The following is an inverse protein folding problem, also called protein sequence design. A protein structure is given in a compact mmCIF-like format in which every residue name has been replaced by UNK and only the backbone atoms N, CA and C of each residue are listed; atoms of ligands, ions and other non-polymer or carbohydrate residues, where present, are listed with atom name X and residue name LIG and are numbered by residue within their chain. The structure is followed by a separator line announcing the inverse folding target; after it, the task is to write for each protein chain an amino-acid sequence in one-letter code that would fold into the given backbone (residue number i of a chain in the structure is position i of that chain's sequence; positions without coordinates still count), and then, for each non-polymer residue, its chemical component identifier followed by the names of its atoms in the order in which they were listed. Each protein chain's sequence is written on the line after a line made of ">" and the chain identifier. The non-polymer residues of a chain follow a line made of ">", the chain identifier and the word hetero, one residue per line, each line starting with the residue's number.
data_IF_209158774851
#
_entry.id   IF_209158774851
#
_cell.length_a   1.000
_cell.length_b   1.000
_cell.length_c   1.000
_cell.angle_alpha   90.00
_cell.angle_beta   90.00
_cell.angle_gamma   90.00
#
_symmetry.space_group_name_H-M   'P 1'
#
loop_
_entity.id
_entity.type
_entity.pdbx_description
1 polymer ?
#
# COMPACT_ATOMS: atom_id res chain seq x y z
N UNK A 1 -58.11 12.67 40.39
CA UNK A 1 -58.42 11.32 39.58
C UNK A 1 -56.96 10.94 39.61
N UNK A 2 -57.24 8.97 40.05
CA UNK A 2 -55.57 8.35 40.17
C UNK A 2 -55.58 8.55 38.56
N UNK A 3 -54.74 8.05 38.22
CA UNK A 3 -53.96 7.55 36.74
C UNK A 3 -53.18 6.49 37.25
N UNK A 4 -53.15 5.45 37.10
CA UNK A 4 -52.47 4.05 37.12
C UNK A 4 -51.11 3.85 36.17
N UNK A 5 -50.05 3.46 36.15
CA UNK A 5 -48.92 3.02 35.43
C UNK A 5 -49.01 1.75 35.16
N UNK A 6 -48.60 1.45 34.38
CA UNK A 6 -48.25 0.08 33.48
C UNK A 6 -47.21 -0.17 32.57
N UNK A 7 -46.05 -0.78 33.31
CA UNK A 7 -44.73 -1.11 32.78
C UNK A 7 -44.77 -1.98 32.00
N UNK A 8 -44.75 -1.62 30.50
CA UNK A 8 -44.56 -2.74 29.29
C UNK A 8 -43.23 -3.68 29.65
N UNK A 9 -42.77 -4.72 30.05
CA UNK A 9 -41.64 -5.30 30.13
C UNK A 9 -41.47 -6.53 28.25
N UNK A 10 -40.42 -5.70 27.43
CA UNK A 10 -40.84 -6.19 26.05
C UNK A 10 -39.54 -7.30 26.24
N UNK A 11 -39.62 -8.82 25.61
CA UNK A 11 -39.30 -10.02 25.71
C UNK A 11 -38.51 -9.88 24.42
N UNK A 12 -37.28 -9.78 24.45
CA UNK A 12 -36.57 -10.00 23.21
C UNK A 12 -35.87 -11.72 22.92
N UNK A 13 -36.65 -12.09 22.22
CA UNK A 13 -36.39 -13.41 22.04
C UNK A 13 -35.02 -13.49 20.42
N UNK A 14 -33.88 -14.31 21.47
CA UNK A 14 -32.99 -14.35 20.05
C UNK A 14 -32.91 -15.51 20.16
N UNK A 15 -33.16 -15.49 18.67
CA UNK A 15 -32.94 -16.81 17.67
C UNK A 15 -31.74 -16.69 17.08
N UNK A 16 -31.08 -17.73 17.34
CA UNK A 16 -29.29 -17.83 17.10
C UNK A 16 -29.57 -18.53 16.03
N UNK A 17 -29.17 -18.43 14.75
CA UNK A 17 -28.91 -19.61 13.32
C UNK A 17 -27.76 -19.27 13.07
N UNK A 18 -26.55 -19.60 13.61
CA UNK A 18 -25.59 -19.79 12.70
C UNK A 18 -25.26 -21.36 11.66
N UNK A 19 -25.09 -20.59 10.62
CA UNK A 19 -24.61 -21.61 8.92
C UNK A 19 -24.86 -20.90 8.36
N UNK A 20 -23.95 -20.56 6.98
CA UNK A 20 -23.91 -20.40 5.44
C UNK A 20 -23.11 -19.34 5.51
N UNK A 21 -21.46 -19.66 5.72
CA UNK A 21 -20.63 -18.62 5.04
C UNK A 21 -20.10 -19.63 3.63
N UNK A 22 -20.70 -18.94 2.58
CA UNK A 22 -20.72 -19.50 1.20
C UNK A 22 -19.00 -19.38 1.13
N UNK A 23 -18.14 -20.64 0.83
CA UNK A 23 -16.94 -21.12 0.26
C UNK A 23 -16.66 -20.25 -0.93
N UNK A 24 -16.16 -19.48 -1.08
CA UNK A 24 -16.00 -18.68 -2.30
C UNK A 24 -14.89 -17.62 -2.01
N UNK A 25 -13.35 -17.79 -1.62
CA UNK A 25 -12.93 -16.67 -1.55
C UNK A 25 -12.51 -16.04 -3.12
N UNK A 26 -13.47 -15.53 -3.76
CA UNK A 26 -13.21 -14.78 -4.76
C UNK A 26 -12.22 -12.98 -4.35
N UNK A 27 -11.56 -13.42 -5.05
CA UNK A 27 -10.82 -12.09 -5.11
C UNK A 27 -12.11 -10.31 -5.28
N UNK A 28 -12.13 -10.08 -4.09
CA UNK A 28 -13.61 -8.93 -3.93
C UNK A 28 -12.53 -8.35 -4.92
N UNK A 29 -12.61 -7.87 -6.68
CA UNK A 29 -12.17 -6.87 -7.08
C UNK A 29 -12.76 -5.98 -6.69
N UNK A 30 -11.97 -4.78 -6.28
CA UNK A 30 -12.52 -3.78 -5.79
C UNK A 30 -13.29 -3.05 -7.07
N UNK A 31 -14.49 -2.89 -6.76
CA UNK A 31 -15.74 -3.16 -8.19
C UNK A 31 -14.82 -1.47 -8.41
N UNK A 32 -14.76 -0.67 -9.60
CA UNK A 32 -13.89 0.23 -10.05
C UNK A 32 -12.01 0.43 -9.63
N UNK A 33 -11.45 -0.33 -9.38
CA UNK A 33 -10.33 -0.40 -9.75
C UNK A 33 -9.50 -0.44 -11.13
N UNK A 34 -8.67 0.53 -11.23
CA UNK A 34 -8.47 1.04 -12.99
C UNK A 34 -7.23 0.14 -13.26
N UNK A 35 -6.82 -0.73 -12.21
CA UNK A 35 -6.03 -1.88 -12.52
C UNK A 35 -6.37 -2.87 -13.32
N UNK A 36 -5.46 -3.23 -14.18
CA UNK A 36 -5.97 -4.74 -15.23
C UNK A 36 -6.03 -6.11 -14.56
N UNK A 37 -6.82 -6.86 -14.96
CA UNK A 37 -6.88 -8.03 -14.31
C UNK A 37 -5.51 -9.27 -14.25
N UNK A 38 -5.26 -9.59 -12.92
CA UNK A 38 -3.81 -10.15 -12.95
C UNK A 38 -2.76 -9.51 -12.50
N UNK A 39 -2.89 -7.95 -12.37
CA UNK A 39 -2.19 -7.04 -11.72
C UNK A 39 -1.97 -7.53 -10.25
N UNK A 40 -0.98 -7.13 -9.94
CA UNK A 40 -0.44 -6.54 -8.33
C UNK A 40 -0.71 -5.61 -7.83
N UNK A 41 -1.70 -5.40 -7.03
CA UNK A 41 -2.37 -4.01 -6.80
C UNK A 41 -2.06 -3.95 -5.03
N UNK A 42 -1.43 -2.84 -4.79
CA UNK A 42 -1.09 -2.30 -3.92
C UNK A 42 -1.32 -1.17 -3.64
N UNK A 43 -2.07 -1.00 -2.16
CA UNK A 43 -3.06 0.95 -1.96
C UNK A 43 -2.48 1.33 -0.52
N UNK A 44 -2.50 2.33 -0.42
CA UNK A 44 -2.50 3.38 0.83
C UNK A 44 -3.04 4.70 0.40
N UNK A 45 -3.34 5.33 1.65
CA UNK A 45 -3.60 6.62 1.65
C UNK A 45 -3.18 7.63 2.60
N UNK A 46 -3.68 8.88 2.08
CA UNK A 46 -2.76 9.42 3.45
C UNK A 46 -3.85 11.35 3.43
N UNK A 47 -4.79 11.60 4.27
CA UNK A 47 -5.27 12.50 4.44
C UNK A 47 -7.18 12.15 3.48
N UNK A 48 -6.98 13.04 2.02
CA UNK A 48 -8.13 12.79 1.56
C UNK A 48 -8.27 12.06 -0.06
N UNK A 49 -6.30 11.67 0.01
CA UNK A 49 -5.77 10.66 -1.27
C UNK A 49 -5.56 9.70 -0.78
N UNK A 50 -6.09 8.81 -1.62
CA UNK A 50 -5.58 7.45 -1.75
C UNK A 50 -5.28 7.37 -3.20
N UNK A 51 -4.15 6.41 -2.76
CA UNK A 51 -3.51 5.84 -4.35
C UNK A 51 -3.30 4.04 -4.32
N UNK A 52 -3.44 3.77 -5.69
CA UNK A 52 -3.08 2.30 -5.91
C UNK A 52 -2.03 2.25 -7.23
N UNK A 53 -1.28 1.66 -6.56
CA UNK A 53 -0.21 0.72 -7.69
C UNK A 53 -0.39 -0.65 -8.23
N UNK A 54 -1.10 -0.85 -9.61
CA UNK A 54 -1.35 -1.35 -10.34
C UNK A 54 0.53 -1.97 -11.06
N UNK A 55 0.76 -3.08 -10.76
CA UNK A 55 2.17 -4.00 -11.20
C UNK A 55 2.00 -4.59 -12.14
N UNK A 56 2.49 -4.93 -13.40
CA UNK A 56 1.82 -5.96 -14.18
C UNK A 56 3.30 -6.69 -15.29
N UNK A 57 3.35 -7.47 -15.48
CA UNK A 57 4.42 -7.81 -16.69
C UNK A 57 5.83 -8.23 -15.99
N UNK A 58 5.58 -8.78 -15.15
CA UNK A 58 6.77 -9.35 -14.51
C UNK A 58 7.92 -9.97 -14.95
N UNK A 59 9.25 -9.33 -14.99
CA UNK A 59 10.09 -9.80 -15.75
C UNK A 59 11.17 -10.20 -14.99
N UNK A 60 12.60 -10.76 -15.35
CA UNK A 60 13.85 -10.46 -14.62
C UNK A 60 14.58 -9.18 -14.12
N UNK A 61 13.94 -8.47 -12.92
CA UNK A 61 14.16 -7.65 -12.49
C UNK A 61 13.88 -6.30 -12.83
N UNK A 62 12.34 -7.14 -13.77
CA UNK A 62 11.77 -5.32 -13.79
C UNK A 62 10.26 -5.72 -14.37
N UNK A 63 9.68 -4.66 -14.02
CA UNK A 63 7.56 -4.33 -13.87
C UNK A 63 6.86 -3.58 -14.67
N UNK A 64 5.97 -3.38 -15.13
CA UNK A 64 5.53 -2.20 -15.21
C UNK A 64 4.84 -1.60 -14.08
N UNK A 65 4.52 -0.43 -14.42
CA UNK A 65 4.04 -0.07 -13.15
C UNK A 65 3.13 1.36 -13.22
N UNK A 66 2.12 1.39 -12.52
CA UNK A 66 1.28 2.22 -13.14
C UNK A 66 0.73 3.15 -11.49
N UNK A 67 0.86 4.69 -11.52
CA UNK A 67 0.09 4.99 -10.43
C UNK A 67 -1.34 5.53 -10.23
N UNK A 68 -2.18 4.80 -9.91
CA UNK A 68 -3.28 6.00 -9.99
C UNK A 68 -3.92 7.09 -8.74
N UNK A 69 -4.65 7.70 -9.04
CA UNK A 69 -4.83 8.50 -7.45
C UNK A 69 -6.20 8.93 -7.54
N UNK A 70 -6.43 9.43 -6.00
CA UNK A 70 -8.33 9.22 -6.13
C UNK A 70 -8.25 9.99 -4.88
N UNK A 71 -8.97 11.13 -5.46
CA UNK A 71 -9.05 12.39 -4.20
C UNK A 71 -10.30 12.33 -3.50
N UNK A 72 -11.35 11.06 -3.91
CA UNK A 72 -12.87 10.85 -3.69
C UNK A 72 -13.04 9.82 -2.72
N UNK A 73 -12.23 9.18 -1.93
CA UNK A 73 -12.15 7.94 -1.38
C UNK A 73 -11.95 6.91 -2.13
N UNK A 74 -11.39 6.86 -2.96
CA UNK A 74 -11.19 5.80 -3.72
C UNK A 74 -12.30 5.46 -4.73
N UNK A 75 -13.28 6.50 -5.01
CA UNK A 75 -14.41 5.87 -5.37
C UNK A 75 -14.36 6.20 -7.34
N UNK A 76 -13.14 7.25 -7.49
CA UNK A 76 -12.95 7.33 -8.65
C UNK A 76 -11.00 7.46 -8.69
N UNK A 77 -10.41 6.77 -10.04
CA UNK A 77 -9.08 6.92 -9.99
C UNK A 77 -9.05 7.82 -11.25
N UNK A 78 -7.97 8.43 -10.82
CA UNK A 78 -7.06 9.19 -12.32
C UNK A 78 -5.46 8.39 -12.38
N UNK A 79 -4.99 8.44 -13.65
CA UNK A 79 -3.92 7.83 -13.59
C UNK A 79 -2.62 9.00 -14.19
N UNK A 80 -1.93 8.70 -12.58
CA UNK A 80 -0.09 9.67 -12.64
C UNK A 80 0.08 9.74 -13.46
N UNK A 81 1.10 8.38 -14.08
CA UNK A 81 1.98 7.90 -15.18
C UNK A 81 2.36 7.11 -14.47
N UNK A 82 3.68 6.57 -14.91
CA UNK A 82 4.00 4.88 -14.90
C UNK A 82 5.37 5.35 -13.76
N UNK A 83 5.57 4.34 -12.93
CA UNK A 83 6.87 4.65 -11.72
C UNK A 83 7.74 3.94 -12.42
N UNK A 84 9.04 3.64 -11.89
CA UNK A 84 10.09 3.20 -12.36
C UNK A 84 9.92 1.80 -12.48
N UNK A 85 10.29 1.36 -13.64
CA UNK A 85 10.52 -0.36 -14.05
C UNK A 85 11.36 -1.04 -13.32
N UNK A 86 12.72 -0.77 -12.96
CA UNK A 86 13.07 -1.22 -12.33
C UNK A 86 12.95 -1.67 -11.32
N UNK A 87 13.18 -3.12 -11.40
CA UNK A 87 12.65 -4.33 -10.36
C UNK A 87 11.13 -4.86 -9.80
N UNK A 88 11.38 -5.69 -9.02
CA UNK A 88 9.84 -6.39 -8.72
C UNK A 88 9.28 -5.65 -7.58
N UNK A 89 8.24 -5.47 -7.90
CA UNK A 89 7.44 -4.31 -6.19
C UNK A 89 7.58 -5.56 -5.60
N UNK A 90 7.93 -5.14 -4.21
CA UNK A 90 8.04 -5.78 -2.85
C UNK A 90 7.23 -4.84 -1.61
N UNK A 91 7.04 -3.47 -1.76
CA UNK A 91 6.80 -2.30 -1.00
C UNK A 91 5.94 -1.18 -1.56
N UNK A 92 5.04 -0.61 -0.85
CA UNK A 92 3.74 0.24 -1.23
C UNK A 92 4.16 1.16 0.07
N UNK A 93 4.00 2.21 0.19
CA UNK A 93 3.53 3.46 1.26
C UNK A 93 3.15 4.62 0.51
N UNK A 94 2.15 5.23 1.31
CA UNK A 94 1.80 6.61 1.12
C UNK A 94 2.40 7.67 2.50
N UNK A 95 3.39 7.83 2.57
CA UNK A 95 3.66 8.71 3.35
C UNK A 95 3.04 10.59 3.96
N UNK A 96 2.70 10.82 2.71
CA UNK A 96 1.70 11.77 2.71
C UNK A 96 1.13 12.06 1.60
N UNK A 97 0.09 13.17 1.86
CA UNK A 97 -1.02 13.01 0.42
C UNK A 97 -0.20 13.22 -1.01
N UNK A 98 1.23 14.22 -0.81
CA UNK A 98 1.86 14.12 -2.03
C UNK A 98 3.18 13.14 -2.30
N UNK A 99 3.30 12.18 -1.38
CA UNK A 99 4.68 11.54 -1.10
C UNK A 99 4.37 9.73 -1.74
N UNK A 100 4.69 9.16 -2.42
CA UNK A 100 4.40 7.60 -2.64
C UNK A 100 5.75 7.23 -2.81
N UNK A 101 6.18 6.03 -1.52
CA UNK A 101 7.14 5.04 -1.73
C UNK A 101 6.89 4.01 -2.33
N UNK A 102 7.88 2.91 -3.42
CA UNK A 102 7.67 1.76 -3.85
C UNK A 102 8.90 1.19 -3.70
N UNK A 103 8.91 -0.15 -2.66
CA UNK A 103 10.25 -0.55 -2.78
C UNK A 103 10.48 -1.66 -3.77
N UNK A 104 11.24 -2.25 -4.29
CA UNK A 104 11.37 -2.86 -5.22
C UNK A 104 12.97 -3.82 -5.43
N UNK A 105 12.87 -4.79 -5.82
CA UNK A 105 14.08 -6.15 -6.32
C UNK A 105 14.40 -5.98 -7.38
N UNK A 106 15.73 -5.94 -7.75
CA UNK A 106 16.50 -6.33 -9.24
C UNK A 106 17.16 -6.68 -9.25
N UNK A 107 17.25 -7.90 -9.48
CA UNK A 107 18.67 -8.63 -9.03
C UNK A 107 19.17 -8.90 -7.90
N UNK A 108 20.39 -8.50 -7.37
CA UNK A 108 21.24 -8.02 -6.31
C UNK A 108 20.64 -7.22 -5.14
N UNK A 109 19.61 -5.89 -6.03
CA UNK A 109 19.90 -4.76 -5.51
C UNK A 109 18.25 -4.49 -4.94
N UNK A 110 18.34 -4.15 -3.89
CA UNK A 110 17.46 -3.53 -3.03
C UNK A 110 16.82 -1.68 -3.19
N UNK A 111 16.03 -1.10 -3.67
CA UNK A 111 15.86 -0.35 -4.63
C UNK A 111 14.91 0.36 -3.98
N UNK A 112 14.71 1.60 -3.45
CA UNK A 112 13.52 2.28 -3.12
C UNK A 112 13.09 3.87 -3.87
N UNK A 113 11.96 4.10 -4.52
CA UNK A 113 11.58 5.04 -5.37
C UNK A 113 10.47 6.14 -4.69
N UNK A 114 10.96 6.97 -4.91
CA UNK A 114 9.67 7.88 -4.45
C UNK A 114 9.56 8.97 -5.48
N UNK A 115 8.19 9.21 -5.28
CA UNK A 115 7.54 10.47 -5.63
C UNK A 115 7.75 11.61 -4.38
N UNK A 116 7.59 12.68 -4.95
CA UNK A 116 7.12 13.68 -3.81
C UNK A 116 5.88 14.57 -4.19
N UNK A 117 5.85 14.12 -5.49
CA UNK A 117 4.76 15.30 -6.36
C UNK A 117 3.60 14.96 -6.73
N UNK A 118 3.45 13.44 -5.87
CA UNK A 118 2.17 12.73 -6.66
C UNK A 118 1.79 11.96 -7.60
N UNK A 119 3.30 11.59 -8.19
CA UNK A 119 3.57 10.63 -9.21
C UNK A 119 4.06 11.45 -11.02
N UNK A 120 4.01 12.58 -10.55
CA UNK A 120 4.25 13.48 -11.60
C UNK A 120 6.14 13.14 -12.21
N UNK A 121 6.85 12.93 -10.63
CA UNK A 121 8.38 12.54 -10.83
C UNK A 121 8.47 11.47 -9.75
N UNK A 122 10.05 10.76 -10.52
CA UNK A 122 10.37 9.84 -9.42
C UNK A 122 11.77 10.33 -9.29
N UNK A 123 12.18 9.88 -8.08
CA UNK A 123 13.78 9.48 -7.44
C UNK A 123 13.85 8.21 -6.87
N UNK A 124 14.81 7.93 -7.80
CA UNK A 124 15.51 6.18 -7.04
C UNK A 124 16.27 7.04 -5.81
N UNK A 125 15.66 6.79 -4.86
CA UNK A 125 16.41 7.49 -3.06
C UNK A 125 17.30 6.57 -2.54
N UNK A 126 17.16 5.50 -3.11
CA UNK A 126 18.28 4.41 -2.40
C UNK A 126 18.21 3.21 -3.26
N UNK A 127 19.35 2.72 -3.15
CA UNK A 127 20.36 1.72 -3.88
C UNK A 127 21.25 1.29 -3.44
N UNK A 128 20.53 -0.40 -2.95
CA UNK A 128 21.56 -0.88 -1.87
C UNK A 128 22.36 -1.98 -2.78
N UNK A 129 23.04 -2.47 -3.52
CA UNK A 129 23.96 -3.78 -3.72
C UNK A 129 23.89 -4.61 -2.76
N UNK A 130 24.35 -5.94 -3.68
CA UNK A 130 24.27 -7.31 -2.53
C UNK A 130 22.99 -7.03 -1.52
N UNK A 131 22.03 -6.63 -1.58
CA UNK A 131 20.88 -6.08 -0.66
C UNK A 131 19.71 -7.02 -0.82
N UNK A 132 19.64 -7.24 -2.01
CA UNK A 132 18.32 -7.60 -2.30
C UNK A 132 18.13 -8.90 -1.28
N UNK A 133 16.75 -9.20 -0.87
CA UNK A 133 15.48 -8.17 -1.64
C UNK A 133 15.02 -7.30 -0.97
N UNK A 134 14.24 -6.73 -0.74
CA UNK A 134 13.57 -5.28 -0.81
C UNK A 134 12.94 -5.88 0.50
N UNK A 135 12.31 -5.35 1.07
CA UNK A 135 11.02 -6.14 1.92
C UNK A 135 11.15 -4.26 3.66
N UNK A 136 9.46 -5.02 3.89
CA UNK A 136 9.28 -4.32 5.29
C UNK A 136 9.38 -2.46 4.83
N UNK A 137 9.44 -1.74 3.71
CA UNK A 137 9.03 -0.50 3.53
C UNK A 137 7.67 0.03 4.29
N UNK A 138 8.24 0.64 5.24
CA UNK A 138 6.76 1.24 5.98
C UNK A 138 7.42 2.22 5.99
N UNK A 139 6.10 3.71 6.76
CA UNK A 139 6.54 4.94 7.34
C UNK A 139 5.44 4.84 8.43
N UNK A 140 5.95 5.73 9.50
CA UNK A 140 5.32 5.76 10.90
C UNK A 140 5.17 7.46 10.86
N UNK A 141 5.14 8.11 10.12
CA UNK A 141 4.92 9.61 9.78
C UNK A 141 5.61 9.96 8.72
N UNK A 142 4.61 11.45 8.34
CA UNK A 142 5.17 11.96 6.74
C UNK A 142 6.56 11.88 6.55
N UNK A 143 6.94 11.84 7.70
CA UNK A 143 9.20 12.01 7.89
C UNK A 143 9.67 10.73 7.82
N UNK A 144 9.29 9.78 8.51
CA UNK A 144 9.79 8.66 9.27
C UNK A 144 9.06 7.28 8.72
N UNK A 145 10.40 6.58 8.05
CA UNK A 145 10.08 5.84 7.71
C UNK A 145 11.08 4.41 7.69
N UNK A 146 11.26 3.73 7.37
CA UNK A 146 12.17 1.94 7.28
C UNK A 146 11.81 1.51 5.80
N UNK A 147 13.47 0.41 5.87
CA UNK A 147 12.96 -0.41 4.42
C UNK A 147 14.46 -1.60 5.10
N UNK A 148 13.82 -2.90 5.19
CA UNK A 148 14.91 -3.84 5.52
C UNK A 148 15.63 -4.10 3.77
N UNK A 149 16.68 -4.42 3.68
CA UNK A 149 17.26 -5.02 2.23
C UNK A 149 18.65 -6.62 2.76
N UNK A 150 17.96 -7.19 1.96
CA UNK A 150 18.88 -8.35 2.18
C UNK A 150 18.45 -9.64 2.74
N UNK A 151 18.93 -11.04 2.41
CA UNK A 151 18.33 -12.25 3.02
C UNK A 151 18.70 -12.36 4.86
N UNK A 152 17.90 -12.64 5.30
CA UNK A 152 18.34 -13.53 6.76
C UNK A 152 18.75 -12.40 7.54
N UNK A 153 20.05 -13.09 8.07
CA UNK A 153 21.59 -12.61 9.13
C UNK A 153 22.44 -11.75 8.43
N UNK A 154 21.79 -11.22 7.37
CA UNK A 154 22.70 -10.30 6.13
C UNK A 154 21.85 -8.96 5.91
N UNK A 155 20.54 -9.59 5.95
CA UNK A 155 19.31 -8.40 6.08
C UNK A 155 19.70 -6.83 7.19
N UNK A 156 19.47 -5.73 6.07
CA UNK A 156 20.34 -4.50 6.59
C UNK A 156 18.94 -3.78 6.71
N UNK A 157 18.65 -2.96 8.19
CA UNK A 157 17.70 -2.04 7.76
C UNK A 157 18.04 -0.58 7.44
N UNK A 158 17.04 0.17 6.74
CA UNK A 158 17.75 1.57 6.51
C UNK A 158 16.36 2.56 6.99
N UNK A 159 16.88 3.27 7.18
CA UNK A 159 15.65 4.30 8.07
C UNK A 159 15.89 5.82 7.28
N UNK A 160 14.69 6.75 6.85
CA UNK A 160 14.65 8.05 7.46
C UNK A 160 14.33 9.22 7.85
N UNK A 161 14.63 10.27 8.20
CA UNK A 161 13.68 11.19 9.19
C UNK A 161 13.32 12.26 8.27
N UNK A 162 13.71 12.44 6.82
CA UNK A 162 13.07 13.33 5.79
C UNK A 162 12.28 12.39 4.88
N UNK A 163 11.25 12.02 4.83
CA UNK A 163 10.35 11.06 4.14
C UNK A 163 11.03 10.57 2.87
N UNK A 164 12.37 9.76 3.17
CA UNK A 164 12.87 9.21 2.57
C UNK A 164 13.72 10.16 1.30
N UNK A 165 14.27 11.35 1.42
CA UNK A 165 15.12 11.85 0.48
C UNK A 165 16.31 11.68 0.80
N UNK A 166 16.53 10.76 2.07
CA UNK A 166 17.97 10.53 2.65
C UNK A 166 17.57 9.03 3.53
N UNK A 167 18.45 8.81 3.28
CA UNK A 167 18.36 7.05 4.12
C UNK A 167 20.01 6.58 4.93
N UNK A 168 19.89 6.13 6.22
CA UNK A 168 20.42 6.33 6.84
C UNK A 168 20.30 4.56 7.10
N UNK A 169 21.96 4.38 7.11
CA UNK A 169 21.50 2.16 7.57
C UNK A 169 21.62 2.32 9.45
N UNK A 170 21.08 1.60 9.68
CA UNK A 170 20.86 1.25 11.35
C UNK A 170 21.94 0.33 12.02
#
# INVERSE_FOLDING_TARGET
>A
MRRNAVLALGVVAFASSLLGVPLGAGAVGVQGSPCPDGARIDSGSSGERSYLLCSTNPDRGRMDKELWMSTDQGANYELQGPAPQKGITSGFAVPSEQTVAVSASAADQCVVYLTFDGGANWEETLTVTDGAPASNLTFTDANHGSVTCGWDENAMTYYTEDAGRTWMKM
#
